data_IF_366497743099
#
_entry.id   IF_366497743099
#
_cell.length_a   1.000
_cell.length_b   1.000
_cell.length_c   1.000
_cell.angle_alpha   90.00
_cell.angle_beta   90.00
_cell.angle_gamma   90.00
#
_symmetry.space_group_name_H-M   'P 1'
#
loop_
_entity.id
_entity.type
_entity.pdbx_description
1 polymer ?
#
# COMPACT_ATOMS: atom_id res chain seq x y z
N UNK A 1 -39.35 34.54 17.82
CA UNK A 1 -38.08 34.08 16.60
C UNK A 1 -38.41 33.38 15.79
N UNK A 2 -38.69 33.15 15.05
CA UNK A 2 -38.68 32.61 13.71
C UNK A 2 -37.13 32.01 13.14
N UNK A 3 -37.06 30.38 13.24
CA UNK A 3 -35.79 29.91 13.15
C UNK A 3 -36.62 29.08 11.59
N UNK A 4 -35.40 29.71 10.42
CA UNK A 4 -34.81 28.56 9.38
C UNK A 4 -33.74 27.34 9.59
N UNK A 5 -34.39 26.10 8.89
CA UNK A 5 -33.93 24.65 9.45
C UNK A 5 -33.30 24.79 7.69
N UNK A 6 -32.19 24.43 7.10
CA UNK A 6 -31.21 23.98 6.06
C UNK A 6 -31.05 22.34 6.15
N UNK A 7 -31.26 21.72 5.70
CA UNK A 7 -30.84 20.02 5.61
C UNK A 7 -29.55 19.87 4.14
N UNK A 8 -28.66 19.55 3.91
CA UNK A 8 -27.85 18.87 2.78
C UNK A 8 -28.14 17.61 2.69
N UNK A 9 -28.57 16.98 1.87
CA UNK A 9 -29.09 15.91 1.34
C UNK A 9 -27.70 15.08 0.57
N UNK A 10 -26.90 15.56 -0.38
CA UNK A 10 -26.07 15.49 -0.75
C UNK A 10 -24.67 15.80 -1.15
N UNK A 11 -23.33 16.12 -1.32
CA UNK A 11 -22.31 16.78 -1.15
C UNK A 11 -23.01 17.78 -2.61
N UNK A 12 -22.30 19.08 -2.62
CA UNK A 12 -22.22 19.73 -3.69
C UNK A 12 -22.70 21.45 -2.94
N UNK A 13 -22.60 22.64 -3.86
CA UNK A 13 -22.46 24.06 -3.44
C UNK A 13 -24.18 24.35 -3.86
N UNK A 14 -24.20 25.45 -3.21
CA UNK A 14 -25.32 25.81 -3.63
C UNK A 14 -25.96 27.26 -3.01
N UNK A 15 -26.40 28.25 -3.16
CA UNK A 15 -26.95 30.01 -2.76
C UNK A 15 -28.52 29.98 -2.13
N UNK A 16 -28.09 30.30 -1.08
CA UNK A 16 -29.87 30.47 -0.24
C UNK A 16 -29.58 32.04 -0.45
N UNK A 17 -30.48 32.81 -1.29
CA UNK A 17 -30.56 34.11 -1.69
C UNK A 17 -32.13 34.42 -0.50
N UNK A 18 -31.86 35.25 0.47
CA UNK A 18 -32.55 36.18 1.04
C UNK A 18 -32.92 37.59 0.84
N UNK A 19 -34.02 38.12 0.42
CA UNK A 19 -34.60 39.13 -0.10
C UNK A 19 -35.95 39.54 0.74
N UNK A 20 -36.12 40.87 0.89
CA UNK A 20 -37.26 41.69 0.87
C UNK A 20 -38.28 41.98 0.10
N UNK A 21 -39.31 41.46 0.00
CA UNK A 21 -40.61 41.50 -1.00
C UNK A 21 -41.19 42.96 -1.10
N UNK A 22 -40.73 43.51 0.03
CA UNK A 22 -40.93 45.27 0.39
C UNK A 22 -39.54 46.67 0.26
N UNK A 23 -38.16 45.99 -0.09
CA UNK A 23 -37.71 46.43 -0.48
C UNK A 23 -36.39 46.11 -1.34
N UNK A 24 -36.19 45.87 -2.28
CA UNK A 24 -35.46 45.19 -3.16
C UNK A 24 -34.07 45.20 -2.65
N UNK A 25 -33.62 46.75 -2.19
CA UNK A 25 -32.27 46.77 -2.15
C UNK A 25 -31.59 45.80 -0.66
N UNK A 26 -32.48 45.26 0.20
CA UNK A 26 -32.35 44.41 1.27
C UNK A 26 -32.31 42.83 0.53
N UNK A 27 -31.21 42.23 0.00
CA UNK A 27 -31.06 41.13 -0.78
C UNK A 27 -29.81 40.45 0.12
N UNK A 28 -29.57 39.15 0.60
CA UNK A 28 -28.30 38.58 0.61
C UNK A 28 -28.37 37.42 0.20
N UNK A 29 -27.08 37.30 -0.34
CA UNK A 29 -26.58 35.78 -1.06
C UNK A 29 -25.82 34.79 -0.08
N UNK A 30 -26.37 33.62 0.68
CA UNK A 30 -25.98 33.11 1.75
C UNK A 30 -25.02 31.60 0.97
N UNK A 31 -23.94 31.46 0.84
CA UNK A 31 -23.45 30.04 -0.32
C UNK A 31 -23.77 28.76 1.12
N UNK A 32 -24.13 27.76 0.85
CA UNK A 32 -24.19 26.73 1.52
C UNK A 32 -23.60 25.14 0.82
N UNK A 33 -22.59 24.37 1.25
CA UNK A 33 -21.58 23.63 0.89
C UNK A 33 -21.94 22.54 1.66
N UNK A 34 -22.22 21.28 1.32
CA UNK A 34 -22.36 19.81 1.84
C UNK A 34 -21.14 19.27 1.41
N UNK A 35 -20.40 18.93 2.76
CA UNK A 35 -18.94 18.11 2.08
C UNK A 35 -19.28 16.55 1.95
N UNK A 36 -18.21 16.24 1.55
CA UNK A 36 -18.40 14.70 0.80
C UNK A 36 -18.03 14.19 2.45
N UNK A 37 -18.19 13.07 3.52
CA UNK A 37 -17.77 11.96 4.08
C UNK A 37 -16.49 11.80 3.93
N UNK A 38 -16.00 11.19 2.48
CA UNK A 38 -15.06 10.64 2.23
C UNK A 38 -14.06 11.72 2.65
N UNK A 39 -12.95 11.23 3.49
CA UNK A 39 -11.92 12.32 4.02
C UNK A 39 -11.00 11.93 2.85
N UNK A 40 -10.57 10.74 2.03
CA UNK A 40 -9.43 10.60 1.04
C UNK A 40 -8.84 12.12 0.35
N UNK A 41 -7.99 12.18 -0.08
CA UNK A 41 -7.92 13.16 -1.37
C UNK A 41 -6.60 12.61 -2.16
N UNK A 42 -6.79 12.69 -3.62
CA UNK A 42 -6.53 11.99 -4.49
C UNK A 42 -6.46 12.14 -5.84
N UNK A 43 -6.04 11.66 -6.81
CA UNK A 43 -5.65 12.38 -8.63
C UNK A 43 -5.24 11.63 -9.38
N UNK A 44 -5.03 11.94 -10.61
CA UNK A 44 -4.15 10.85 -11.44
C UNK A 44 -2.80 10.67 -10.69
N UNK A 45 -2.15 9.40 -10.76
CA UNK A 45 -1.00 9.11 -10.32
C UNK A 45 -0.30 8.14 -11.52
N UNK A 46 0.75 8.37 -11.48
CA UNK A 46 1.99 7.17 -12.21
C UNK A 46 3.56 7.09 -11.55
N UNK A 47 3.25 5.69 -11.92
CA UNK A 47 5.06 5.20 -11.44
C UNK A 47 4.88 3.37 -11.38
N UNK A 48 5.96 2.93 -11.54
CA UNK A 48 6.33 1.61 -11.35
C UNK A 48 5.38 0.37 -12.29
N UNK A 49 5.27 1.42 -13.66
CA UNK A 49 4.50 0.53 -14.38
C UNK A 49 2.73 0.52 -14.43
N UNK A 50 2.20 1.29 -13.17
CA UNK A 50 1.00 1.57 -13.00
C UNK A 50 0.65 2.94 -12.94
N UNK A 51 -0.54 3.25 -13.82
CA UNK A 51 -1.26 4.32 -13.92
C UNK A 51 -3.04 4.27 -13.62
N UNK A 52 -2.91 5.47 -12.44
CA UNK A 52 -4.24 5.63 -12.15
C UNK A 52 -4.82 6.81 -12.71
N UNK A 53 -6.10 6.29 -12.90
CA UNK A 53 -6.66 7.83 -13.32
C UNK A 53 -7.95 8.39 -12.55
N UNK A 54 -8.86 9.32 -12.59
CA UNK A 54 -9.66 9.68 -11.93
C UNK A 54 -11.16 9.61 -12.66
N UNK A 55 -11.91 9.00 -12.82
CA UNK A 55 -13.19 8.83 -13.05
C UNK A 55 -13.76 10.35 -12.88
N UNK A 56 -15.13 10.39 -13.92
CA UNK A 56 -16.14 11.55 -13.65
C UNK A 56 -16.90 11.72 -11.94
N UNK A 57 -17.45 10.30 -11.70
CA UNK A 57 -17.86 10.30 -10.40
C UNK A 57 -17.12 9.98 -9.64
N UNK A 58 -15.59 10.12 -9.84
CA UNK A 58 -14.53 10.52 -8.76
C UNK A 58 -13.53 8.58 -8.22
N UNK A 59 -14.34 7.55 -8.87
CA UNK A 59 -13.94 6.63 -8.96
C UNK A 59 -11.69 6.41 -9.24
N UNK A 60 -11.02 5.59 -8.86
CA UNK A 60 -9.98 5.06 -9.38
C UNK A 60 -9.50 4.39 -10.72
N UNK A 61 -9.11 4.53 -11.71
CA UNK A 61 -9.41 3.43 -12.61
C UNK A 61 -7.46 3.19 -12.71
N UNK A 62 -7.48 2.05 -12.48
CA UNK A 62 -6.12 0.97 -12.80
C UNK A 62 -5.96 0.64 -13.67
N UNK A 63 -4.64 1.10 -14.37
CA UNK A 63 -4.44 0.58 -15.69
C UNK A 63 -2.75 0.25 -15.62
N UNK A 64 -2.68 -1.14 -15.87
CA UNK A 64 -0.96 -1.26 -16.60
C UNK A 64 -0.74 -2.10 -17.36
N UNK A 65 0.18 -1.75 -18.28
CA UNK A 65 0.72 -2.28 -19.92
C UNK A 65 1.45 -3.97 -19.10
N UNK A 66 2.10 -4.15 -18.12
CA UNK A 66 2.83 -4.92 -17.69
C UNK A 66 2.71 -5.24 -15.98
N UNK A 67 3.46 -6.37 -15.78
CA UNK A 67 2.90 -6.89 -14.39
C UNK A 67 3.82 -6.21 -13.60
N UNK A 68 3.17 -5.91 -12.39
CA UNK A 68 3.56 -5.22 -11.64
C UNK A 68 4.27 -5.50 -10.23
N UNK A 69 5.57 -5.32 -10.47
CA UNK A 69 6.32 -6.35 -9.21
C UNK A 69 5.45 -5.88 -7.78
N UNK A 70 5.71 -7.19 -6.75
CA UNK A 70 5.09 -7.50 -5.57
C UNK A 70 5.96 -5.93 -4.85
N UNK A 71 4.60 -5.21 -3.96
CA UNK A 71 5.52 -4.18 -3.39
C UNK A 71 5.54 -2.55 -3.76
N UNK A 72 5.55 -2.80 -5.24
CA UNK A 72 5.47 -1.64 -5.84
C UNK A 72 3.74 -1.42 -6.38
N UNK A 73 3.90 -0.01 -6.77
CA UNK A 73 2.23 0.98 -7.37
C UNK A 73 2.48 2.14 -6.92
N UNK A 74 1.83 2.82 -6.37
CA UNK A 74 1.46 4.38 -6.36
C UNK A 74 1.01 4.92 -4.87
N UNK A 75 1.40 5.96 -4.98
CA UNK A 75 1.23 6.55 -3.05
C UNK A 75 0.92 8.33 -3.56
N UNK A 76 0.13 8.81 -2.62
CA UNK A 76 -0.45 10.11 -2.51
C UNK A 76 0.55 10.60 -1.62
N UNK A 77 0.16 12.00 -1.72
CA UNK A 77 0.77 13.09 -0.54
C UNK A 77 -0.24 12.54 0.81
N UNK A 78 0.65 12.80 2.14
CA UNK A 78 0.08 12.71 3.45
C UNK A 78 -1.27 13.29 3.48
N UNK A 79 -2.00 12.94 3.91
CA UNK A 79 -3.33 13.73 4.34
C UNK A 79 -3.32 14.77 6.09
N UNK A 80 -4.03 15.57 5.75
CA UNK A 80 -4.47 15.87 6.81
C UNK A 80 -5.70 15.84 7.68
N UNK A 81 -5.51 15.05 8.74
CA UNK A 81 -6.04 14.44 9.81
C UNK A 81 -6.59 15.03 11.35
N UNK A 82 -5.97 16.38 11.44
CA UNK A 82 -5.74 16.70 12.17
C UNK A 82 -7.29 17.24 13.45
N UNK A 83 -8.50 17.48 12.48
CA UNK A 83 -9.41 17.67 12.39
C UNK A 83 -10.01 16.41 13.74
N UNK A 84 -9.75 15.21 13.14
CA UNK A 84 -9.70 14.06 14.17
C UNK A 84 -9.04 13.37 14.30
N UNK A 85 -7.87 13.93 15.33
CA UNK A 85 -6.98 13.68 16.45
C UNK A 85 -8.35 13.03 17.38
N UNK A 86 -8.37 11.70 17.83
CA UNK A 86 -9.03 11.11 18.95
C UNK A 86 -9.94 10.48 18.56
N UNK A 87 -10.14 10.58 17.50
CA UNK A 87 -11.57 9.69 16.20
C UNK A 87 -10.68 8.54 15.99
N UNK A 88 -11.98 7.89 15.44
CA UNK A 88 -11.57 6.71 14.68
C UNK A 88 -12.64 6.74 13.27
N UNK A 89 -11.13 6.89 12.63
CA UNK A 89 -11.86 6.36 11.15
C UNK A 89 -11.92 4.89 10.62
N UNK A 90 -12.69 4.60 9.74
CA UNK A 90 -12.82 3.32 8.59
C UNK A 90 -12.45 3.44 7.58
N UNK A 91 -11.21 2.80 6.71
CA UNK A 91 -10.50 2.80 5.56
C UNK A 91 -11.39 1.70 4.95
N UNK A 92 -11.90 1.85 3.79
CA UNK A 92 -12.95 0.50 3.18
C UNK A 92 -12.69 1.03 1.50
N UNK A 93 -13.43 0.21 0.64
CA UNK A 93 -14.28 0.04 -0.56
C UNK A 93 -15.29 -0.53 -0.79
N UNK A 94 -16.23 0.26 -1.56
CA UNK A 94 -17.18 0.12 -2.12
C UNK A 94 -17.10 -1.33 -3.62
N UNK A 95 -18.16 -1.92 -3.62
CA UNK A 95 -18.08 -3.20 -4.86
C UNK A 95 -17.32 -4.67 -4.26
N UNK A 96 -16.67 -4.75 -5.09
CA UNK A 96 -15.55 -6.22 -5.31
C UNK A 96 -14.70 -6.03 -6.04
N UNK A 97 -13.52 -6.53 -5.22
CA UNK A 97 -12.41 -6.36 -5.44
C UNK A 97 -11.65 -7.78 -6.28
N UNK A 98 -12.68 -8.62 -6.37
CA UNK A 98 -12.26 -10.10 -7.00
C UNK A 98 -11.57 -10.08 -8.23
N UNK A 99 -11.84 -8.90 -9.42
CA UNK A 99 -11.07 -8.37 -10.79
C UNK A 99 -9.96 -7.80 -10.35
N UNK A 100 -8.91 -7.79 -9.44
CA UNK A 100 -8.10 -6.70 -8.71
C UNK A 100 -7.33 -7.80 -7.96
N UNK A 101 -6.78 -9.24 -7.98
CA UNK A 101 -6.41 -9.76 -7.52
C UNK A 101 -4.69 -9.62 -6.90
N UNK A 102 -4.60 -9.84 -5.72
CA UNK A 102 -3.89 -9.19 -4.90
C UNK A 102 -3.51 -7.76 -4.75
N UNK A 103 -4.29 -6.80 -5.33
CA UNK A 103 -4.29 -5.25 -5.05
C UNK A 103 -4.53 -5.50 -3.37
N UNK A 104 -3.59 -4.08 -2.58
CA UNK A 104 -3.61 -3.60 -1.55
C UNK A 104 -4.10 -2.36 -1.49
N UNK A 105 -5.11 -1.83 -1.04
CA UNK A 105 -5.07 -0.07 -0.71
C UNK A 105 -5.10 -0.38 0.67
N UNK A 106 -3.82 0.75 0.88
CA UNK A 106 -3.53 1.09 2.62
C UNK A 106 -3.62 2.67 2.71
N UNK A 107 -3.59 2.90 4.10
CA UNK A 107 -3.56 4.22 4.80
C UNK A 107 -2.36 4.16 5.98
N UNK A 108 -1.18 4.36 5.33
CA UNK A 108 0.35 3.90 6.56
C UNK A 108 1.39 5.07 6.36
N UNK A 109 2.09 5.57 7.21
CA UNK A 109 3.06 5.85 7.44
C UNK A 109 3.98 6.00 6.50
N UNK A 110 5.10 6.99 6.21
CA UNK A 110 6.20 6.66 5.08
C UNK A 110 7.01 5.34 4.88
N UNK A 111 7.31 4.98 6.36
CA UNK A 111 8.26 3.53 6.66
C UNK A 111 6.78 2.30 7.35
N UNK A 112 5.77 2.09 6.45
CA UNK A 112 4.92 1.43 6.56
C UNK A 112 4.37 1.19 8.30
N UNK A 113 4.80 1.59 9.10
CA UNK A 113 4.35 1.85 10.71
C UNK A 113 2.93 2.50 10.73
N UNK A 114 2.07 1.94 11.34
CA UNK A 114 0.76 2.86 12.06
C UNK A 114 -0.37 2.32 10.24
N UNK A 115 -1.52 2.78 11.07
CA UNK A 115 -2.14 2.97 10.05
C UNK A 115 -3.07 1.34 9.81
N UNK A 116 -3.76 1.11 9.02
CA UNK A 116 -3.98 0.13 8.13
C UNK A 116 -4.42 -0.31 6.82
N UNK A 117 -5.14 -1.14 6.15
CA UNK A 117 -4.63 -2.05 4.90
C UNK A 117 -6.21 -2.68 4.42
N UNK A 118 -6.84 -2.33 3.17
CA UNK A 118 -8.04 -3.46 3.43
C UNK A 118 -7.35 -4.08 1.70
N UNK A 119 -8.02 -5.15 1.43
CA UNK A 119 -7.83 -6.03 0.10
C UNK A 119 -8.70 -7.15 0.27
N UNK A 120 -8.56 -7.82 -0.96
CA UNK A 120 -10.01 -9.29 -1.04
C UNK A 120 -9.94 -9.71 0.38
N UNK A 121 -11.28 -9.53 0.92
CA UNK A 121 -11.65 -10.43 2.21
C UNK A 121 -11.77 -9.59 3.19
N UNK A 122 -10.72 -8.24 3.16
CA UNK A 122 -10.38 -7.74 4.65
C UNK A 122 -10.78 -6.69 4.05
N UNK A 123 -12.23 -5.45 4.56
CA UNK A 123 -12.95 -4.80 4.10
C UNK A 123 -13.11 -3.92 5.12
N UNK A 124 -13.41 -2.50 5.43
CA UNK A 124 -13.96 -1.59 6.16
C UNK A 124 -12.91 -1.70 7.58
N UNK A 125 -11.60 -1.66 7.67
CA UNK A 125 -10.64 -1.57 8.82
C UNK A 125 -10.82 -0.44 9.46
N UNK A 126 -10.83 -0.11 10.97
CA UNK A 126 -10.45 0.53 11.54
C UNK A 126 -9.39 1.29 11.59
N UNK A 127 -8.99 3.01 12.07
CA UNK A 127 -7.75 3.18 12.70
C UNK A 127 -8.42 3.97 13.31
N UNK A 128 -7.83 3.84 14.67
CA UNK A 128 -7.67 5.77 15.46
C UNK A 128 -6.48 6.68 15.17
N UNK A 129 -6.82 7.74 14.77
CA UNK A 129 -6.27 9.13 14.41
C UNK A 129 -5.36 9.37 15.92
N UNK A 130 -4.57 9.85 15.84
CA UNK A 130 -3.55 10.62 16.46
C UNK A 130 -2.70 11.63 16.53
N UNK A 131 -1.94 11.83 17.39
CA UNK A 131 -0.71 13.31 17.34
C UNK A 131 -0.13 12.95 16.20
N UNK A 132 0.40 11.83 16.40
CA UNK A 132 1.70 11.20 15.85
C UNK A 132 1.39 10.86 14.22
N UNK A 133 0.10 10.73 13.95
CA UNK A 133 -0.12 9.48 12.52
C UNK A 133 -1.16 10.95 11.88
N UNK A 134 -1.35 11.84 12.60
CA UNK A 134 -2.52 12.83 12.08
C UNK A 134 -2.11 13.36 10.55
N UNK A 135 -0.93 13.86 10.12
CA UNK A 135 -0.10 14.48 9.15
C UNK A 135 1.19 13.48 8.33
N UNK A 136 0.73 12.11 8.67
CA UNK A 136 1.67 11.41 8.42
C UNK A 136 1.39 9.78 6.95
N UNK A 137 0.09 9.63 7.04
CA UNK A 137 -0.16 8.98 6.82
C UNK A 137 -0.58 9.09 5.13
N UNK A 138 -0.35 8.06 4.34
CA UNK A 138 -0.75 8.44 2.98
C UNK A 138 -1.36 7.22 2.40
N UNK A 139 -2.05 7.88 1.81
CA UNK A 139 -2.86 6.39 0.50
C UNK A 139 -2.21 5.99 -0.54
N UNK A 140 -2.40 4.53 -0.43
CA UNK A 140 -1.14 3.56 -1.32
C UNK A 140 -2.07 3.02 -1.75
N UNK A 141 -1.46 2.81 -3.13
CA UNK A 141 -2.22 1.32 -3.98
C UNK A 141 -1.26 0.62 -5.04
N UNK A 142 -1.03 -0.66 -4.13
CA UNK A 142 -0.05 -1.58 -4.67
C UNK A 142 -0.12 -2.65 -4.93
N UNK A 143 1.07 -3.24 -5.61
CA UNK A 143 0.90 -5.21 -5.38
C UNK A 143 0.96 -6.11 -4.37
N UNK A 144 -0.49 -6.35 -3.48
CA UNK A 144 0.82 -7.20 -2.20
C UNK A 144 0.41 -8.59 -2.69
N UNK A 145 0.02 -9.64 -3.87
CA UNK A 145 -0.09 -11.08 -3.82
C UNK A 145 1.25 -11.70 -4.20
N UNK A 146 1.42 -13.05 -4.27
CA UNK A 146 2.77 -13.41 -4.18
C UNK A 146 3.37 -13.52 -5.54
N UNK A 147 2.81 -13.09 -6.90
CA UNK A 147 3.68 -12.92 -8.07
C UNK A 147 3.11 -11.72 -8.83
N UNK A 148 3.81 -10.79 -9.30
CA UNK A 148 3.59 -9.75 -10.56
C UNK A 148 3.10 -10.09 -10.98
N UNK A 149 1.81 -9.40 -11.44
CA UNK A 149 0.78 -9.45 -12.36
C UNK A 149 0.08 -7.98 -12.49
N UNK A 150 -0.92 -8.08 -13.78
CA UNK A 150 -0.83 -6.49 -14.27
C UNK A 150 -2.34 -6.06 -13.37
N UNK A 151 -2.43 -4.87 -13.16
CA UNK A 151 -3.08 -4.49 -12.02
C UNK A 151 -4.46 -3.37 -13.21
N UNK A 152 -5.29 -3.81 -13.26
CA UNK A 152 -6.52 -3.40 -14.37
C UNK A 152 -7.83 -3.53 -13.66
N UNK A 153 -8.22 -2.31 -13.60
CA UNK A 153 -9.80 -2.21 -12.83
C UNK A 153 -10.26 -1.32 -11.71
N UNK A 154 -10.90 -1.05 -11.28
CA UNK A 154 -11.79 0.47 -11.03
C UNK A 154 -11.93 0.29 -9.48
N UNK A 155 -11.68 1.20 -8.43
CA UNK A 155 -12.06 1.23 -7.16
C UNK A 155 -12.13 2.63 -6.85
N UNK A 156 -13.49 1.73 -5.87
CA UNK A 156 -14.37 3.08 -4.86
C UNK A 156 -13.86 3.04 -3.65
N UNK A 157 -12.91 3.73 -2.97
CA UNK A 157 -12.01 3.68 -1.76
C UNK A 157 -12.43 4.68 -1.33
N UNK A 158 -13.11 4.65 0.27
CA UNK A 158 -13.47 5.77 1.18
C UNK A 158 -12.48 5.44 2.70
N UNK A 159 -12.37 6.77 3.48
CA UNK A 159 -11.98 6.87 4.86
C UNK A 159 -12.92 7.81 5.44
N UNK A 160 -14.11 7.10 6.08
CA UNK A 160 -15.04 7.94 7.14
C UNK A 160 -14.81 7.93 7.95
N UNK A 161 -15.63 8.79 8.81
CA UNK A 161 -15.36 9.20 10.18
C UNK A 161 -16.63 7.70 11.34
N UNK A 162 -16.19 7.27 11.96
CA UNK A 162 -16.63 6.28 12.89
C UNK A 162 -16.26 5.41 12.58
N UNK A 163 -16.41 4.36 13.28
CA UNK A 163 -16.17 2.46 13.03
C UNK A 163 -17.16 1.89 11.94
N UNK A 164 -18.16 2.45 11.69
CA UNK A 164 -19.68 1.76 11.06
C UNK A 164 -19.39 1.99 9.67
N UNK A 165 -19.03 1.08 8.68
CA UNK A 165 -19.02 1.50 6.89
C UNK A 165 -20.11 2.74 6.95
N UNK A 166 -19.81 3.54 6.12
CA UNK A 166 -20.48 4.58 5.29
C UNK A 166 -20.62 4.59 3.85
N UNK A 167 -21.71 4.58 3.16
CA UNK A 167 -21.87 4.26 1.32
C UNK A 167 -20.57 5.63 0.89
N UNK A 168 -19.93 4.80 -0.16
CA UNK A 168 -18.87 5.70 -0.56
C UNK A 168 -19.33 7.16 -1.46
N UNK A 169 -18.83 7.56 -1.15
CA UNK A 169 -18.97 9.31 -2.21
C UNK A 169 -17.79 9.94 -2.65
N UNK A 170 -18.08 10.17 -3.84
CA UNK A 170 -16.78 11.31 -4.79
C UNK A 170 -15.93 12.08 -3.59
N UNK A 171 -14.43 11.82 -3.24
CA UNK A 171 -13.83 13.19 -2.49
C UNK A 171 -14.01 14.20 -2.86
N UNK A 172 -13.96 15.13 -2.15
CA UNK A 172 -14.27 16.95 -2.35
C UNK A 172 -13.07 17.32 -3.11
N UNK A 173 -11.60 16.66 -3.38
CA UNK A 173 -10.31 16.65 -3.79
C UNK A 173 -10.08 15.47 -4.80
N UNK A 174 -9.98 15.23 -5.77
CA UNK A 174 -9.93 14.50 -6.91
C UNK A 174 -8.65 14.98 -7.91
N UNK A 175 -8.07 15.91 -7.81
CA UNK A 175 -6.65 16.48 -8.55
C UNK A 175 -5.34 16.59 -7.97
N UNK A 176 -4.87 16.02 -7.05
CA UNK A 176 -3.93 15.54 -6.45
C UNK A 176 -2.82 14.52 -6.82
N UNK A 177 -2.26 15.07 -7.64
CA UNK A 177 -1.18 14.32 -8.02
C UNK A 177 -0.25 12.68 -7.06
N UNK A 178 -0.63 12.11 -7.94
CA UNK A 178 0.37 11.02 -7.27
C UNK A 178 1.35 10.53 -7.78
N UNK A 179 2.29 9.53 -7.13
CA UNK A 179 3.85 8.95 -8.08
C UNK A 179 3.82 7.79 -7.41
N UNK A 180 5.04 7.30 -7.91
CA UNK A 180 5.66 6.02 -7.53
C UNK A 180 5.94 5.78 -6.56
N UNK A 181 5.36 4.01 -5.78
CA UNK A 181 5.84 3.99 -4.46
C UNK A 181 6.40 2.51 -4.46
N UNK A 182 7.40 2.02 -3.55
CA UNK A 182 7.53 0.70 -3.86
C UNK A 182 7.93 0.82 -2.01
N UNK A 183 7.44 -0.83 -1.45
CA UNK A 183 7.96 -0.98 -0.31
C UNK A 183 8.91 -1.19 0.08
N UNK A 184 9.44 -0.73 1.35
CA UNK A 184 11.27 -0.90 1.52
C UNK A 184 11.13 -2.21 1.48
N UNK A 185 12.37 -2.65 0.81
CA UNK A 185 12.98 -3.86 1.23
C UNK A 185 13.41 -3.98 2.05
N UNK A 186 13.29 -5.05 3.18
CA UNK A 186 14.08 -5.46 4.61
C UNK A 186 15.00 -6.63 4.64
N UNK A 187 15.39 -7.27 3.52
CA UNK A 187 16.51 -8.20 3.16
C UNK A 187 17.53 -7.47 3.00
N UNK A 188 18.53 -8.23 4.42
CA UNK A 188 19.69 -7.39 4.38
C UNK A 188 20.57 -7.44 3.33
N UNK A 189 21.49 -6.55 2.99
CA UNK A 189 22.67 -6.34 2.37
C UNK A 189 23.58 -7.83 2.62
N UNK A 190 23.67 -8.93 2.15
CA UNK A 190 24.65 -9.80 1.91
C UNK A 190 25.99 -9.74 0.85
N UNK A 191 27.06 -10.08 2.29
CA UNK A 191 28.48 -10.13 2.12
C UNK A 191 28.77 -10.62 0.86
N UNK A 192 29.28 -10.40 -0.46
CA UNK A 192 29.49 -10.83 -1.65
C UNK A 192 30.76 -11.62 -1.47
N UNK A 193 30.87 -12.49 -2.01
CA UNK A 193 32.66 -13.60 -2.24
C UNK A 193 32.34 -14.99 -2.50
N UNK A 194 33.33 -15.74 -2.65
CA UNK A 194 33.04 -17.18 -2.59
C UNK A 194 32.93 -18.24 -1.54
N UNK A 195 31.38 -19.02 -1.56
CA UNK A 195 31.29 -20.18 -0.66
C UNK A 195 30.99 -21.32 -1.10
N UNK A 196 31.99 -21.93 -0.09
CA UNK A 196 31.64 -23.54 -0.98
C UNK A 196 30.76 -23.99 -2.32
N UNK A 197 32.28 -23.33 -3.06
CA UNK A 197 32.54 -23.26 -4.87
C UNK A 197 31.37 -22.86 -5.33
N UNK A 198 30.93 -21.44 -4.81
CA UNK A 198 29.87 -20.50 -5.73
C UNK A 198 30.61 -18.83 -5.33
N UNK A 199 30.48 -18.56 -6.80
CA UNK A 199 31.00 -16.82 -6.16
C UNK A 199 29.79 -16.34 -6.70
N UNK A 200 29.52 -15.28 -5.78
CA UNK A 200 28.69 -14.03 -5.73
C UNK A 200 29.12 -12.87 -5.57
N UNK A 201 28.57 -12.16 -6.79
CA UNK A 201 28.88 -10.91 -6.76
C UNK A 201 27.69 -10.20 -6.44
N UNK A 202 27.37 -8.92 -6.02
CA UNK A 202 26.54 -8.22 -6.09
C UNK A 202 26.92 -6.60 -6.47
N UNK A 203 25.22 -6.61 -6.95
CA UNK A 203 24.93 -4.81 -7.75
C UNK A 203 23.70 -4.72 -6.70
N UNK A 204 23.18 -3.92 -6.33
CA UNK A 204 22.83 -2.52 -5.62
C UNK A 204 21.86 -3.65 -4.74
N UNK A 205 20.41 -4.35 -5.05
CA UNK A 205 20.07 -5.69 -4.20
C UNK A 205 20.13 -6.81 -4.80
N UNK A 206 20.71 -6.53 -6.12
CA UNK A 206 20.88 -7.46 -7.11
C UNK A 206 21.86 -8.48 -6.96
N UNK A 207 21.87 -10.11 -6.95
CA UNK A 207 23.74 -10.94 -6.24
C UNK A 207 22.98 -11.95 -7.54
N UNK A 208 24.74 -12.22 -8.18
CA UNK A 208 24.78 -12.61 -9.60
C UNK A 208 25.68 -14.05 -9.06
N UNK A 209 25.29 -15.30 -9.06
CA UNK A 209 25.81 -16.20 -8.53
C UNK A 209 26.23 -17.39 -9.77
N UNK A 210 27.54 -18.02 -9.74
CA UNK A 210 28.61 -18.94 -10.98
C UNK A 210 29.04 -19.89 -9.76
N UNK A 211 28.86 -21.12 -10.10
CA UNK A 211 29.34 -22.32 -10.08
C UNK A 211 28.63 -23.37 -9.55
N UNK A 212 29.10 -24.33 -8.75
CA UNK A 212 28.47 -25.57 -8.70
C UNK A 212 29.23 -25.52 -7.23
N UNK A 213 27.69 -25.85 -6.29
CA UNK A 213 27.94 -26.19 -4.57
C UNK A 213 28.30 -27.40 -4.17
N UNK A 214 29.48 -27.12 -3.13
CA UNK A 214 30.06 -28.57 -2.69
C UNK A 214 29.13 -29.34 -2.08
N UNK A 215 28.23 -28.34 -1.06
CA UNK A 215 27.33 -28.69 -0.16
C UNK A 215 26.00 -27.74 -0.04
N UNK A 216 25.59 -27.65 0.62
CA UNK A 216 23.92 -26.98 1.08
C UNK A 216 24.87 -25.89 1.67
N UNK A 217 24.04 -24.92 1.62
CA UNK A 217 24.81 -23.61 2.76
C UNK A 217 23.83 -22.10 1.93
N UNK A 218 24.59 -21.07 1.47
CA UNK A 218 24.26 -19.77 1.43
C UNK A 218 25.10 -18.77 1.77
N UNK A 219 24.79 -17.36 1.14
CA UNK A 219 25.10 -16.65 1.71
C UNK A 219 23.68 -15.87 2.66
N UNK A 220 24.42 -15.86 4.00
CA UNK A 220 23.61 -15.53 4.95
C UNK A 220 23.72 -14.05 5.64
N UNK A 221 22.98 -13.04 6.31
CA UNK A 221 22.48 -12.39 7.27
C UNK A 221 21.68 -12.26 8.27
N UNK A 222 22.01 -12.23 9.75
CA UNK A 222 20.74 -12.03 10.36
C UNK A 222 20.19 -10.73 10.96
N UNK A 223 18.71 -10.77 10.21
CA UNK A 223 18.21 -9.54 11.30
C UNK A 223 16.42 -9.36 11.79
N UNK A 224 16.93 -8.61 12.96
CA UNK A 224 15.61 -8.52 13.64
C UNK A 224 14.43 -7.89 12.87
N UNK A 225 13.31 -8.70 12.73
CA UNK A 225 11.61 -8.51 11.95
C UNK A 225 10.81 -7.94 13.27
N UNK A 226 10.31 -6.93 12.85
CA UNK A 226 9.24 -6.54 14.01
C UNK A 226 8.31 -7.29 13.99
N UNK A 227 6.84 -7.38 14.81
CA UNK A 227 6.04 -8.66 14.75
C UNK A 227 5.01 -7.92 13.61
N UNK A 228 4.43 -8.96 12.54
CA UNK A 228 3.65 -8.32 11.41
C UNK A 228 3.32 -9.23 10.44
N UNK A 229 2.28 -9.09 9.55
CA UNK A 229 2.83 -9.84 8.12
C UNK A 229 3.61 -9.43 7.34
N UNK A 230 4.58 -10.17 6.61
CA UNK A 230 5.43 -10.20 5.76
C UNK A 230 5.29 -10.70 4.83
N UNK A 231 6.13 -10.89 3.39
CA UNK A 231 6.22 -11.48 1.90
C UNK A 231 7.81 -11.57 1.51
N UNK A 232 8.25 -12.35 1.03
CA UNK A 232 9.49 -12.75 0.76
C UNK A 232 9.34 -13.18 -0.48
N UNK A 233 9.98 -12.89 -1.58
CA UNK A 233 9.81 -13.03 -2.83
C UNK A 233 10.77 -12.70 -3.68
N UNK A 234 10.97 -12.88 -4.94
CA UNK A 234 12.57 -12.98 -5.44
C UNK A 234 12.16 -12.50 -6.86
N UNK A 235 12.64 -11.56 -7.68
CA UNK A 235 13.13 -11.56 -8.89
C UNK A 235 14.32 -12.07 -9.56
N UNK A 236 14.46 -12.08 -10.98
CA UNK A 236 14.97 -12.83 -11.51
C UNK A 236 15.22 -14.46 -12.10
N UNK A 237 16.35 -15.13 -11.19
CA UNK A 237 16.26 -16.90 -11.96
C UNK A 237 15.83 -17.31 -10.29
N UNK A 238 14.98 -18.38 -11.10
CA UNK A 238 13.93 -19.32 -10.01
C UNK A 238 14.89 -19.60 -8.99
N UNK A 239 16.32 -20.11 -9.07
CA UNK A 239 17.28 -20.59 -8.54
C UNK A 239 18.84 -19.57 -8.48
N UNK A 240 19.31 -19.62 -6.78
CA UNK A 240 19.28 -19.95 -6.04
C UNK A 240 17.93 -19.12 -5.34
N UNK A 241 17.36 -20.46 -4.12
CA UNK A 241 16.49 -19.62 -3.27
C UNK A 241 16.28 -18.74 -2.19
N UNK A 242 15.34 -17.74 -2.40
CA UNK A 242 15.90 -16.96 -0.76
C UNK A 242 14.98 -17.59 -0.29
N UNK A 243 15.41 -17.82 1.21
CA UNK A 243 15.15 -18.49 2.51
C UNK A 243 14.72 -17.21 3.58
N UNK A 244 14.13 -17.36 4.28
CA UNK A 244 13.70 -16.63 5.56
C UNK A 244 14.04 -17.93 6.70
N UNK A 245 14.60 -18.25 7.39
CA UNK A 245 14.98 -18.85 8.60
C UNK A 245 14.40 -18.37 9.58
N UNK A 246 13.92 -18.76 10.70
CA UNK A 246 13.51 -18.57 12.00
C UNK A 246 14.81 -19.15 12.78
N UNK A 247 14.56 -18.70 14.71
CA UNK A 247 15.55 -19.00 15.33
C UNK A 247 15.12 -20.63 15.84
N UNK A 248 13.92 -21.86 15.62
CA UNK A 248 13.33 -22.78 15.77
C UNK A 248 13.84 -23.54 14.62
N UNK A 249 14.53 -23.28 13.58
CA UNK A 249 15.03 -23.66 12.38
C UNK A 249 13.66 -23.60 11.09
N UNK A 250 12.47 -23.40 11.82
CA UNK A 250 11.23 -22.66 10.73
C UNK A 250 11.56 -22.68 9.50
N UNK A 251 11.60 -22.30 7.87
CA UNK A 251 11.95 -21.86 6.75
C UNK A 251 10.95 -21.57 6.03
N UNK A 252 10.87 -19.92 5.65
CA UNK A 252 10.11 -19.80 4.32
C UNK A 252 10.65 -19.88 3.37
N UNK A 253 10.50 -20.35 2.34
CA UNK A 253 11.26 -19.92 1.09
C UNK A 253 10.34 -19.61 -0.53
N UNK A 254 11.00 -18.55 -0.42
CA UNK A 254 10.10 -17.72 -1.60
C UNK A 254 9.77 -17.97 -2.82
N UNK A 255 8.84 -17.74 -3.25
CA UNK A 255 7.91 -16.67 -2.61
C UNK A 255 6.99 -17.32 -1.95
N UNK A 256 6.33 -16.64 -0.48
CA UNK A 256 6.06 -17.49 0.27
C UNK A 256 5.41 -16.05 1.11
N UNK A 257 4.82 -15.53 2.40
CA UNK A 257 4.00 -15.19 3.37
C UNK A 257 3.68 -15.66 4.74
N UNK A 258 4.58 -15.28 5.37
CA UNK A 258 4.30 -15.28 6.96
C UNK A 258 4.14 -14.39 7.96
N UNK A 259 3.88 -14.79 9.12
CA UNK A 259 3.69 -13.51 9.97
C UNK A 259 4.67 -14.14 11.77
N UNK A 260 4.74 -13.10 12.33
CA UNK A 260 5.46 -12.90 13.41
C UNK A 260 4.88 -12.35 14.11
N UNK A 261 4.34 -12.86 15.29
CA UNK A 261 3.58 -12.31 16.70
C UNK A 261 4.40 -11.60 17.46
N UNK A 262 5.80 -11.82 17.13
CA UNK A 262 6.61 -10.45 18.08
C UNK A 262 7.77 -10.80 17.75
N UNK A 263 8.45 -9.51 17.60
CA UNK A 263 10.20 -9.38 17.35
C UNK A 263 10.71 -10.67 17.31
N UNK A 264 11.17 -10.86 15.85
CA UNK A 264 11.94 -12.55 16.07
C UNK A 264 13.14 -11.63 14.86
N UNK A 265 14.19 -12.13 15.34
CA UNK A 265 16.42 -12.33 15.15
C UNK A 265 15.76 -13.32 13.91
N UNK A 266 15.68 -13.77 12.39
CA UNK A 266 16.10 -14.19 11.79
C UNK A 266 17.13 -14.48 10.91
N UNK A 267 17.07 -15.46 10.10
CA UNK A 267 18.37 -16.12 9.23
C UNK A 267 17.92 -15.58 7.64
N UNK A 268 18.11 -14.44 7.10
CA UNK A 268 18.14 -14.05 5.41
C UNK A 268 18.73 -14.92 4.74
N UNK A 269 18.76 -15.67 4.29
CA UNK A 269 19.66 -16.46 2.52
C UNK A 269 19.26 -16.48 1.72
N UNK A 270 20.08 -16.75 0.75
CA UNK A 270 20.22 -17.01 -0.45
C UNK A 270 20.64 -18.26 -0.49
N UNK A 271 19.92 -19.75 -0.82
CA UNK A 271 20.50 -20.73 -0.27
C UNK A 271 20.27 -21.59 -1.51
N UNK A 272 21.92 -22.31 -1.90
CA UNK A 272 22.47 -23.22 -2.56
C UNK A 272 21.99 -24.84 -2.01
N UNK A 273 22.08 -25.59 -3.51
CA UNK A 273 21.87 -26.78 -3.26
C UNK A 273 22.97 -27.25 -3.68
N UNK A 274 23.47 -28.41 -3.70
CA UNK A 274 24.78 -29.38 -4.01
C UNK A 274 24.34 -29.71 -5.45
N UNK A 275 22.87 -30.12 -5.72
CA UNK A 275 22.59 -30.61 -6.76
C UNK A 275 22.41 -29.29 -8.20
N UNK A 276 22.44 -28.17 -7.64
CA UNK A 276 22.69 -27.16 -9.11
C UNK A 276 23.42 -26.48 -9.51
N UNK A 277 23.55 -25.92 -10.48
CA UNK A 277 24.90 -25.41 -11.06
C UNK A 277 24.26 -23.82 -11.39
N UNK A 278 25.24 -22.71 -10.89
CA UNK A 278 24.84 -20.99 -11.38
C UNK A 278 25.38 -21.26 -12.08
N UNK A 279 25.08 -20.40 -13.46
CA UNK A 279 25.68 -20.06 -14.61
C UNK A 279 25.40 -18.58 -15.10
N UNK A 280 25.92 -17.56 -13.83
CA UNK A 280 25.59 -16.76 -14.09
C UNK A 280 23.95 -15.92 -13.37
N UNK A 281 23.66 -16.57 -12.41
CA UNK A 281 22.36 -16.63 -11.90
C UNK A 281 21.80 -15.33 -11.02
N UNK A 282 21.18 -14.44 -11.66
CA UNK A 282 20.96 -13.32 -10.97
C UNK A 282 19.65 -13.39 -9.82
N UNK A 283 19.51 -13.18 -9.05
CA UNK A 283 18.62 -13.37 -8.01
C UNK A 283 18.08 -11.92 -7.22
N UNK A 284 17.18 -11.10 -6.78
CA UNK A 284 17.19 -9.86 -6.46
C UNK A 284 16.31 -10.32 -5.01
N UNK A 285 16.78 -10.49 -3.80
CA UNK A 285 15.85 -10.97 -3.02
C UNK A 285 14.90 -9.86 -2.30
N UNK A 286 13.72 -9.70 -2.26
CA UNK A 286 12.52 -8.80 -1.21
C UNK A 286 11.64 -9.51 -0.44
N UNK A 287 12.12 -8.85 0.83
CA UNK A 287 11.31 -9.00 2.11
C UNK A 287 10.64 -7.92 2.60
N UNK A 288 9.48 -8.02 2.44
CA UNK A 288 8.44 -6.71 2.54
C UNK A 288 7.75 -6.74 3.92
N UNK A 289 6.97 -6.10 4.96
CA UNK A 289 6.04 -6.23 5.57
C UNK A 289 4.95 -5.48 4.62
N UNK A 290 3.89 -6.55 4.79
CA UNK A 290 2.59 -6.20 4.10
C UNK A 290 1.60 -5.51 5.03
#
# INVERSE_FOLDING_TARGET
MSTIRITGKQPGTTNVTIASTVNPAVKTVVPVTVKSLNLLRYGPASGNGLNVTVNKDGSLDLASAQAIEVGKGVVWPALDLTAYIGKTLTLGYEGDLAGLPGVIVSLRKADGSDGTGIYQGRNNQPLTVTADNAKTLHLRIYKGGENATALNGNLKIRLTEGSAPQAWMRPDVTNISGGGFELKNLFPALDPGTKSGVTCTRDGESYTLTGTPSEWGGFAKKATLQAGDYRLTTSGADKPRVTCILPDGTQYNSPISFTLTEPTTCTLQITFSPNETYDNATVTPYLRRI
#
